data_IF_593529327750
#
_entry.id   IF_593529327750
#
_cell.length_a   1.000
_cell.length_b   1.000
_cell.length_c   1.000
_cell.angle_alpha   90.00
_cell.angle_beta   90.00
_cell.angle_gamma   90.00
#
_symmetry.space_group_name_H-M   'P 1'
#
loop_
_entity.id
_entity.type
_entity.pdbx_description
1 polymer ?
#
# COMPACT_ATOMS: atom_id res chain seq x y z
N UNK A 1 -4.41 -58.02 21.02
CA UNK A 1 -4.17 -57.14 19.87
C UNK A 1 -4.95 -55.94 19.50
N UNK A 2 -4.31 -55.18 19.65
CA UNK A 2 -5.36 -53.85 19.83
C UNK A 2 -4.88 -53.33 18.48
N UNK A 3 -5.50 -52.83 17.60
CA UNK A 3 -5.44 -52.43 16.34
C UNK A 3 -5.56 -50.68 16.60
N UNK A 4 -4.42 -50.03 16.35
CA UNK A 4 -4.41 -48.44 17.00
C UNK A 4 -4.90 -47.93 15.28
N UNK A 5 -5.91 -47.94 15.46
CA UNK A 5 -6.46 -46.85 13.97
C UNK A 5 -6.19 -45.52 14.48
N UNK A 6 -5.17 -45.45 13.14
CA UNK A 6 -4.31 -43.92 13.20
C UNK A 6 -5.88 -43.05 12.58
N UNK A 7 -6.05 -42.03 13.28
CA UNK A 7 -6.75 -40.92 12.37
C UNK A 7 -6.44 -40.59 11.54
N UNK A 8 -6.81 -40.78 10.16
CA UNK A 8 -6.86 -40.41 8.54
C UNK A 8 -7.45 -39.24 8.82
N UNK A 9 -7.52 -38.18 9.25
CA UNK A 9 -8.61 -37.13 9.09
C UNK A 9 -7.42 -35.77 9.42
N UNK A 10 -7.07 -35.25 8.40
CA UNK A 10 -6.51 -33.92 7.62
C UNK A 10 -5.53 -33.86 7.40
N UNK A 11 -4.91 -34.59 6.49
CA UNK A 11 -4.45 -34.58 5.29
C UNK A 11 -3.97 -33.61 4.20
N UNK A 12 -5.81 -33.91 3.67
CA UNK A 12 -5.75 -33.82 2.78
C UNK A 12 -6.45 -32.44 2.76
N UNK A 13 -7.00 -31.69 3.65
CA UNK A 13 -7.27 -30.34 4.14
C UNK A 13 -6.07 -29.32 4.31
N UNK A 14 -4.77 -29.75 4.68
CA UNK A 14 -3.47 -29.12 4.77
C UNK A 14 -3.38 -29.31 2.97
N UNK A 15 -3.15 -30.58 2.80
CA UNK A 15 -2.59 -30.27 1.28
C UNK A 15 -3.49 -28.99 0.60
N UNK A 16 -4.79 -28.82 0.52
CA UNK A 16 -5.67 -28.24 -0.13
C UNK A 16 -5.17 -26.81 0.15
N UNK A 17 -4.92 -26.51 1.26
CA UNK A 17 -4.94 -25.28 2.23
C UNK A 17 -3.57 -24.64 1.58
N UNK A 18 -2.33 -25.74 1.80
CA UNK A 18 -0.86 -25.48 1.03
C UNK A 18 -1.23 -25.08 -0.61
N UNK A 19 -1.73 -25.75 -1.21
CA UNK A 19 -2.28 -24.99 -2.81
C UNK A 19 -2.84 -23.87 -2.65
N UNK A 20 -3.77 -23.58 -2.20
CA UNK A 20 -4.51 -22.15 -1.75
C UNK A 20 -3.28 -21.21 -1.47
N UNK A 21 -2.61 -21.26 -0.63
CA UNK A 21 -1.71 -20.51 -0.53
C UNK A 21 -0.95 -20.08 -1.18
N UNK A 22 -0.20 -21.37 -1.93
CA UNK A 22 0.50 -20.93 -3.12
C UNK A 22 -0.14 -20.02 -4.17
N UNK A 23 -1.08 -20.51 -4.96
CA UNK A 23 -2.11 -19.94 -5.34
C UNK A 23 -2.79 -18.39 -5.10
N UNK A 24 -2.80 -17.85 -3.78
CA UNK A 24 -2.63 -16.82 -3.53
C UNK A 24 -1.42 -15.92 -3.33
N UNK A 25 -0.29 -16.06 -2.66
CA UNK A 25 0.69 -15.86 -3.32
C UNK A 25 1.43 -15.59 -4.97
N UNK A 26 0.72 -16.58 -5.49
CA UNK A 26 1.10 -16.17 -7.01
C UNK A 26 0.17 -14.71 -7.78
N UNK A 27 -0.96 -14.52 -6.97
CA UNK A 27 -1.85 -13.57 -7.31
C UNK A 27 -0.91 -12.14 -6.49
N UNK A 28 -0.43 -12.53 -5.71
CA UNK A 28 0.76 -11.50 -4.69
C UNK A 28 1.26 -10.69 -5.63
N UNK A 29 2.08 -11.79 -6.70
CA UNK A 29 3.24 -11.21 -7.89
C UNK A 29 2.86 -10.56 -8.46
N UNK A 30 1.74 -9.84 -9.06
CA UNK A 30 0.81 -9.10 -9.81
C UNK A 30 1.22 -7.83 -8.92
N UNK A 31 1.74 -7.30 -7.72
CA UNK A 31 2.02 -6.39 -7.06
C UNK A 31 3.34 -5.66 -7.20
N UNK A 32 4.28 -6.49 -7.78
CA UNK A 32 5.39 -6.40 -7.97
C UNK A 32 5.51 -6.01 -9.57
N UNK A 33 4.39 -6.37 -10.58
CA UNK A 33 5.22 -5.99 -11.91
C UNK A 33 3.91 -4.86 -12.22
N UNK A 34 3.14 -4.69 -11.52
CA UNK A 34 2.24 -3.41 -11.70
C UNK A 34 2.93 -2.23 -11.19
N UNK A 35 2.79 -1.49 -12.23
CA UNK A 35 3.47 -0.28 -11.87
C UNK A 35 2.34 0.98 -11.42
N UNK A 36 3.01 1.69 -10.62
CA UNK A 36 1.49 2.58 -10.08
C UNK A 36 1.69 3.71 -10.79
N UNK A 37 0.37 3.70 -11.15
CA UNK A 37 -0.23 3.79 -12.94
C UNK A 37 -0.18 5.65 -12.90
N UNK A 38 -0.10 6.64 -11.70
CA UNK A 38 -0.38 7.45 -11.46
C UNK A 38 1.02 8.05 -11.99
N UNK A 39 2.14 7.82 -12.19
CA UNK A 39 3.30 7.91 -12.26
C UNK A 39 4.26 8.01 -14.18
N UNK A 40 3.26 6.73 -14.74
CA UNK A 40 2.92 6.00 -15.79
C UNK A 40 2.06 7.92 -16.45
N UNK A 41 1.04 7.79 -16.17
CA UNK A 41 0.25 9.00 -16.88
C UNK A 41 1.46 10.04 -16.48
N UNK A 42 1.96 10.60 -15.50
CA UNK A 42 3.32 11.26 -15.87
C UNK A 42 4.63 11.36 -16.61
N UNK A 43 4.26 10.11 -17.48
CA UNK A 43 5.93 10.02 -18.27
C UNK A 43 7.15 9.14 -17.49
N UNK A 44 6.85 8.56 -16.07
CA UNK A 44 8.30 8.18 -15.17
C UNK A 44 8.35 6.96 -16.38
N UNK A 45 9.22 6.44 -16.98
CA UNK A 45 9.71 5.33 -17.82
C UNK A 45 9.79 3.98 -16.96
N UNK A 46 10.17 4.15 -16.21
CA UNK A 46 10.42 2.97 -14.77
C UNK A 46 10.22 3.01 -13.51
N UNK A 47 8.68 3.41 -13.37
CA UNK A 47 7.91 3.74 -11.78
C UNK A 47 8.19 2.27 -10.74
N UNK A 48 7.85 2.68 -9.61
CA UNK A 48 8.05 2.12 -8.79
C UNK A 48 6.53 1.16 -8.92
N UNK A 49 6.79 -0.11 -8.47
CA UNK A 49 5.60 -1.40 -8.74
C UNK A 49 4.91 -1.04 -7.22
N UNK A 50 3.50 -1.32 -7.15
CA UNK A 50 2.60 -1.35 -5.91
C UNK A 50 3.43 -2.03 -4.85
N UNK A 51 3.82 -3.09 -4.73
CA UNK A 51 5.12 -3.43 -3.72
C UNK A 51 6.14 -3.06 -3.31
N UNK A 52 6.39 -1.83 -4.34
CA UNK A 52 7.70 -1.24 -3.60
C UNK A 52 7.11 0.26 -3.07
N UNK A 53 5.97 0.89 -3.31
CA UNK A 53 5.09 1.65 -2.38
C UNK A 53 4.67 1.02 -1.37
N UNK A 54 3.64 -0.15 -1.02
CA UNK A 54 3.86 -0.81 0.00
C UNK A 54 5.11 -1.16 1.34
N UNK A 55 6.05 -1.22 0.77
CA UNK A 55 7.20 -2.08 1.35
C UNK A 55 7.63 -0.69 1.53
N UNK A 56 7.93 0.56 1.48
CA UNK A 56 8.21 2.05 1.64
C UNK A 56 7.40 2.42 2.76
N UNK A 57 5.95 2.38 3.12
CA UNK A 57 4.90 2.65 3.83
C UNK A 57 5.31 1.77 4.96
N UNK A 58 5.86 0.46 4.51
CA UNK A 58 5.71 -0.84 6.05
C UNK A 58 7.07 0.24 6.69
N UNK A 59 8.04 0.14 6.27
CA UNK A 59 9.43 1.03 6.90
C UNK A 59 8.81 2.43 7.81
N UNK A 60 8.18 3.21 6.67
CA UNK A 60 7.45 4.29 7.56
C UNK A 60 6.33 4.44 8.80
N UNK A 61 5.98 3.37 8.50
CA UNK A 61 5.04 2.68 10.02
C UNK A 61 5.60 1.97 11.01
N UNK A 62 7.16 1.48 10.83
CA UNK A 62 8.23 1.38 11.94
C UNK A 62 8.97 2.44 12.60
N UNK A 63 8.73 4.00 11.77
CA UNK A 63 9.09 4.59 12.38
C UNK A 63 8.57 5.92 13.16
N UNK A 64 7.40 5.05 13.39
CA UNK A 64 6.06 5.92 14.06
C UNK A 64 6.60 5.63 15.82
N UNK A 65 6.60 7.09 16.09
CA UNK A 65 7.12 7.46 17.87
C UNK A 65 6.07 7.57 18.51
N UNK A 66 4.59 7.58 18.04
CA UNK A 66 3.72 8.00 18.74
C UNK A 66 2.94 6.85 19.52
N UNK A 67 2.94 6.99 20.91
CA UNK A 67 3.03 5.32 21.71
C UNK A 67 1.27 5.29 21.71
N UNK A 68 0.57 6.32 21.36
CA UNK A 68 -0.86 5.91 21.32
C UNK A 68 -1.21 5.18 20.21
N UNK A 69 -1.08 5.16 19.37
CA UNK A 69 -0.83 4.23 17.98
C UNK A 69 -0.69 2.59 18.34
N UNK A 70 -1.03 1.67 17.76
CA UNK A 70 -0.68 0.72 17.75
C UNK A 70 0.25 0.27 16.39
N UNK A 71 1.50 0.41 16.51
CA UNK A 71 2.60 0.57 15.70
C UNK A 71 2.62 -0.74 14.76
N UNK A 72 2.56 -2.40 15.52
CA UNK A 72 2.75 -3.58 14.74
C UNK A 72 0.99 -3.92 13.90
N UNK A 73 -0.23 -2.91 14.18
CA UNK A 73 -1.37 -2.85 13.59
C UNK A 73 -1.31 -1.90 12.41
N UNK A 74 0.00 -0.88 12.18
CA UNK A 74 -0.21 0.13 11.31
C UNK A 74 0.84 -0.29 10.47
N UNK A 75 1.94 -1.29 10.81
CA UNK A 75 3.00 -1.87 9.66
C UNK A 75 1.97 -2.87 8.94
N UNK A 76 1.21 -3.95 9.61
CA UNK A 76 0.53 -4.91 9.16
C UNK A 76 -0.33 -4.15 8.05
N UNK A 77 -1.46 -3.06 8.39
CA UNK A 77 -1.90 -2.18 7.62
C UNK A 77 -1.17 -2.10 6.21
N UNK A 78 -0.13 -1.17 6.44
CA UNK A 78 0.55 -0.81 5.53
C UNK A 78 1.00 -1.94 4.73
N UNK A 79 0.80 -3.08 4.82
CA UNK A 79 1.57 -4.73 4.30
C UNK A 79 0.64 -4.74 3.14
N UNK A 80 -1.27 -4.36 3.28
CA UNK A 80 -1.68 -5.25 2.80
C UNK A 80 -3.04 -4.30 2.54
N UNK A 81 -2.67 -2.79 2.29
CA UNK A 81 -4.19 -1.87 2.43
C UNK A 81 -4.26 -1.99 0.79
N UNK A 82 -3.35 -2.18 -0.27
CA UNK A 82 -2.97 -2.12 -1.62
C UNK A 82 -3.54 -3.65 -1.96
N UNK A 83 -3.44 -4.10 -1.51
CA UNK A 83 -3.39 -5.99 -1.91
C UNK A 83 -4.69 -6.08 -2.90
N UNK A 84 -5.65 -5.52 -3.03
CA UNK A 84 -6.71 -5.87 -4.02
C UNK A 84 -6.38 -5.36 -5.29
N UNK A 85 -5.00 -4.74 -5.43
CA UNK A 85 -4.52 -3.95 -6.48
C UNK A 85 -3.67 -5.03 -7.72
N UNK A 86 -3.71 -6.25 -6.32
CA UNK A 86 -3.51 -7.90 -7.24
C UNK A 86 -3.94 -8.10 -8.13
N UNK A 87 -5.24 -7.92 -8.15
CA UNK A 87 -6.35 -8.35 -9.00
C UNK A 87 -7.03 -7.10 -9.97
N UNK A 88 -7.01 -5.86 -9.34
CA UNK A 88 -7.65 -4.68 -10.12
C UNK A 88 -7.26 -4.12 -10.72
N UNK A 89 -5.60 -4.16 -10.13
CA UNK A 89 -4.78 -2.58 -10.88
C UNK A 89 -4.98 -1.99 -10.32
N UNK A 90 -3.84 -0.86 -9.71
CA UNK A 90 -3.85 0.56 -9.96
C UNK A 90 -4.86 1.93 -10.14
N UNK A 91 -5.79 1.69 -9.63
CA UNK A 91 -7.07 2.71 -10.58
C UNK A 91 -6.80 3.94 -9.63
N UNK A 92 -6.97 4.85 -10.56
CA UNK A 92 -6.48 6.33 -10.47
C UNK A 92 -7.84 7.09 -10.50
N UNK A 93 -7.87 8.61 -9.69
CA UNK A 93 -9.00 9.09 -10.03
C UNK A 93 -9.03 9.87 -11.50
N UNK A 94 -7.84 9.66 -12.45
CA UNK A 94 -7.83 9.74 -14.07
C UNK A 94 -8.35 8.77 -15.03
N UNK A 95 -8.69 7.43 -13.73
CA UNK A 95 -9.31 6.19 -15.19
C UNK A 95 -10.62 6.50 -15.24
N UNK A 96 -11.62 7.31 -14.33
CA UNK A 96 -12.80 7.65 -14.56
C UNK A 96 -14.11 6.37 -13.96
N UNK A 97 -13.43 5.95 -12.88
CA UNK A 97 -13.81 4.80 -11.95
C UNK A 97 -14.28 5.60 -10.77
N UNK A 98 -15.81 5.58 -10.81
CA UNK A 98 -15.86 6.33 -9.40
C UNK A 98 -15.82 6.02 -7.86
N UNK A 99 -15.76 6.28 -7.01
CA UNK A 99 -15.10 6.19 -5.52
C UNK A 99 -16.34 4.44 -5.55
N UNK A 100 -17.18 4.87 -5.24
CA UNK A 100 -17.91 3.53 -5.38
C UNK A 100 -17.91 2.22 -6.07
N UNK A 101 -17.35 2.18 -7.33
CA UNK A 101 -17.19 1.40 -8.30
C UNK A 101 -15.35 0.74 -8.16
N UNK A 102 -14.42 1.84 -7.73
CA UNK A 102 -13.01 1.11 -7.40
C UNK A 102 -13.51 0.21 -6.06
N UNK A 103 -14.26 1.19 -5.12
CA UNK A 103 -14.27 -0.02 -3.69
C UNK A 103 -14.94 -1.42 -3.71
N UNK A 104 -15.60 -1.47 -4.41
CA UNK A 104 -16.78 -2.51 -5.37
C UNK A 104 -15.78 -3.62 -5.47
N UNK A 105 -14.75 -3.01 -6.64
CA UNK A 105 -13.81 -4.04 -7.21
C UNK A 105 -13.29 -4.36 -6.26
N UNK A 106 -12.39 -3.39 -5.07
CA UNK A 106 -11.76 -4.16 -4.39
C UNK A 106 -12.26 -4.68 -3.36
N UNK A 107 -12.90 -4.71 -2.44
CA UNK A 107 -13.93 -5.38 -1.98
C UNK A 107 -14.11 -6.82 -2.18
N UNK A 108 -14.35 -6.66 -3.74
CA UNK A 108 -14.96 -8.15 -4.31
C UNK A 108 -13.79 -9.10 -4.58
N UNK A 109 -12.31 -8.24 -4.59
CA UNK A 109 -10.85 -8.50 -4.65
C UNK A 109 -10.88 -9.03 -3.45
N UNK A 110 -10.94 -8.47 -2.58
CA UNK A 110 -10.42 -8.91 -0.82
C UNK A 110 -11.26 -10.24 -0.48
N UNK A 111 -12.36 -10.65 -0.79
CA UNK A 111 -13.24 -11.41 -0.63
C UNK A 111 -12.88 -12.43 -1.17
N UNK A 112 -12.84 -13.03 -2.59
CA UNK A 112 -11.53 -13.51 -3.36
C UNK A 112 -10.50 -13.89 -2.36
N UNK A 113 -9.87 -13.66 -2.41
CA UNK A 113 -8.23 -13.84 -2.00
C UNK A 113 -8.43 -14.38 -0.22
N UNK A 114 -9.67 -13.65 0.06
CA UNK A 114 -9.40 -14.54 1.78
C UNK A 114 -10.06 -15.50 1.87
N UNK A 115 -11.31 -15.33 1.49
CA UNK A 115 -12.17 -16.29 1.42
C UNK A 115 -12.46 -17.70 0.63
N UNK A 116 -12.23 -17.17 -0.94
CA UNK A 116 -12.00 -18.55 -1.70
C UNK A 116 -10.89 -19.05 -1.67
N UNK A 117 -9.58 -18.42 -1.61
CA UNK A 117 -8.24 -19.05 -1.85
C UNK A 117 -8.10 -19.36 -0.07
N UNK A 118 -8.32 -18.30 0.70
CA UNK A 118 -7.05 -18.93 1.80
C UNK A 118 -8.25 -19.07 3.09
N UNK A 119 -9.51 -19.73 2.76
CA UNK A 119 -10.38 -20.52 2.80
C UNK A 119 -11.35 -19.92 4.17
N UNK A 120 -11.40 -18.30 4.49
CA UNK A 120 -11.76 -18.00 5.94
C UNK A 120 -10.89 -18.37 7.23
N UNK A 121 -9.76 -18.78 6.74
CA UNK A 121 -8.57 -18.78 7.83
C UNK A 121 -8.66 -17.85 9.15
N UNK A 122 -8.25 -17.77 10.23
CA UNK A 122 -8.10 -16.26 11.39
C UNK A 122 -6.57 -15.36 10.60
N UNK A 123 -6.24 -16.01 9.84
CA UNK A 123 -4.99 -15.37 9.00
C UNK A 123 -5.53 -14.42 8.12
N UNK A 124 -6.49 -14.89 7.24
CA UNK A 124 -7.09 -14.42 5.55
C UNK A 124 -8.24 -13.66 6.52
N UNK A 125 -8.82 -13.62 7.81
CA UNK A 125 -9.88 -12.56 8.40
C UNK A 125 -8.94 -11.45 9.10
N UNK A 126 -7.46 -11.64 9.53
CA UNK A 126 -7.09 -10.34 10.05
C UNK A 126 -6.67 -9.76 8.69
N UNK A 127 -6.12 -10.26 7.82
CA UNK A 127 -6.02 -9.44 6.57
C UNK A 127 -7.04 -8.54 6.00
N UNK A 128 -8.32 -9.14 5.54
CA UNK A 128 -9.20 -8.80 5.49
C UNK A 128 -9.96 -7.56 6.43
N UNK A 129 -9.51 -7.73 7.57
CA UNK A 129 -10.24 -7.03 8.61
C UNK A 129 -8.97 -5.73 8.81
N UNK A 130 -8.12 -5.46 8.21
CA UNK A 130 -6.74 -4.49 8.21
C UNK A 130 -7.04 -3.79 6.62
N UNK A 131 -7.34 -4.84 5.71
CA UNK A 131 -7.78 -3.91 4.60
C UNK A 131 -9.03 -3.23 5.04
N UNK A 132 -10.10 -3.84 5.33
CA UNK A 132 -11.46 -3.02 5.79
C UNK A 132 -11.15 -2.32 6.62
N UNK A 133 -10.04 -1.85 7.44
CA UNK A 133 -10.07 -0.83 8.14
C UNK A 133 -9.53 0.34 7.80
N UNK A 134 -8.39 0.04 6.77
CA UNK A 134 -7.85 1.15 6.40
C UNK A 134 -8.80 1.64 5.60
N UNK A 135 -9.57 0.62 4.65
CA UNK A 135 -10.75 1.72 3.74
C UNK A 135 -11.41 1.93 4.39
N UNK A 136 -12.28 2.10 5.38
CA UNK A 136 -13.22 3.01 6.45
C UNK A 136 -12.54 3.80 7.30
N UNK A 137 -11.11 4.11 7.45
CA UNK A 137 -10.59 5.21 8.06
C UNK A 137 -11.10 6.02 9.22
N UNK A 138 -11.74 5.32 9.95
CA UNK A 138 -12.21 5.70 11.36
C UNK A 138 -11.10 5.47 12.63
N UNK A 139 -10.11 4.54 12.95
CA UNK A 139 -9.46 4.47 13.86
C UNK A 139 -8.19 5.22 13.58
N UNK A 140 -7.30 5.68 14.44
CA UNK A 140 -6.45 6.63 14.66
C UNK A 140 -5.23 5.40 13.42
N UNK A 141 -5.09 4.50 13.46
CA UNK A 141 -3.83 3.68 12.98
C UNK A 141 -4.19 3.79 11.59
N UNK A 142 -5.81 3.56 11.27
CA UNK A 142 -6.53 3.72 9.97
C UNK A 142 -5.85 5.34 9.23
N UNK A 143 -6.47 6.07 9.77
CA UNK A 143 -5.97 7.68 9.59
C UNK A 143 -4.34 7.97 9.29
N UNK A 144 -3.54 7.87 10.42
CA UNK A 144 -2.26 7.66 10.47
C UNK A 144 -1.63 6.61 9.19
N UNK A 145 -1.50 5.74 9.43
CA UNK A 145 -1.57 4.85 7.44
C UNK A 145 -1.86 5.55 6.25
N UNK A 146 -3.36 6.39 6.22
CA UNK A 146 -3.50 7.35 5.40
C UNK A 146 -2.80 8.01 4.94
N UNK A 147 -2.00 9.09 6.05
CA UNK A 147 -1.43 10.26 5.94
C UNK A 147 0.51 9.71 5.33
N UNK A 148 0.50 8.21 5.78
CA UNK A 148 2.06 7.42 5.25
C UNK A 148 1.77 7.29 3.91
N UNK A 149 0.52 6.88 3.51
CA UNK A 149 0.49 6.86 1.68
C UNK A 149 0.76 8.14 1.39
N UNK A 150 -0.30 9.26 1.63
CA UNK A 150 -0.10 10.42 1.17
C UNK A 150 1.43 10.76 0.90
N UNK A 151 2.52 10.75 2.37
CA UNK A 151 3.15 11.00 2.43
C UNK A 151 4.52 10.55 1.38
N UNK A 152 4.45 9.46 1.47
CA UNK A 152 4.91 7.89 0.02
C UNK A 152 5.47 9.10 -0.80
N UNK A 153 3.84 9.05 -1.33
CA UNK A 153 3.57 9.51 -2.60
C UNK A 153 4.35 10.50 -3.27
N UNK A 154 4.27 11.66 -1.99
CA UNK A 154 5.18 13.05 -2.27
C UNK A 154 6.60 12.85 -2.09
N UNK A 155 6.97 11.81 -1.24
CA UNK A 155 8.43 11.49 -1.82
C UNK A 155 8.75 11.19 -2.64
N UNK A 156 8.39 10.06 -3.34
CA UNK A 156 8.77 9.94 -4.11
C UNK A 156 8.61 10.57 -5.45
N UNK A 157 7.53 11.40 -5.53
CA UNK A 157 7.26 12.61 -6.42
C UNK A 157 8.50 13.47 -6.50
N UNK A 158 8.91 13.77 -5.21
CA UNK A 158 10.26 14.68 -5.30
C UNK A 158 11.56 13.60 -5.87
N UNK A 159 11.68 12.63 -5.37
CA UNK A 159 12.87 11.58 -6.32
C UNK A 159 12.67 11.48 -7.79
N UNK A 160 11.24 11.23 -8.26
CA UNK A 160 11.34 11.68 -9.67
C UNK A 160 11.83 12.88 -9.98
N UNK A 161 10.98 13.99 -9.85
CA UNK A 161 11.54 15.39 -9.57
C UNK A 161 13.05 15.58 -10.28
N UNK A 162 13.95 14.99 -9.39
CA UNK A 162 15.27 14.68 -9.11
C UNK A 162 15.44 13.80 -10.56
N UNK A 163 15.61 12.93 -10.28
CA UNK A 163 15.91 11.98 -11.70
C UNK A 163 15.56 11.97 -12.98
N UNK A 164 13.82 12.09 -12.90
CA UNK A 164 13.69 12.28 -14.61
C UNK A 164 13.65 13.72 -14.88
N UNK A 165 13.44 14.92 -13.88
CA UNK A 165 13.35 16.30 -14.02
C UNK A 165 11.85 16.36 -14.97
N UNK A 166 10.61 16.11 -13.98
CA UNK A 166 9.57 15.90 -14.59
C UNK A 166 8.98 17.31 -13.32
N UNK A 167 8.01 17.73 -13.57
CA UNK A 167 7.04 18.48 -12.91
C UNK A 167 6.03 17.94 -12.11
N UNK A 168 5.90 17.58 -11.15
CA UNK A 168 5.29 16.44 -10.42
C UNK A 168 4.70 17.68 -9.21
N UNK A 169 4.26 18.54 -9.66
CA UNK A 169 3.92 19.87 -8.31
C UNK A 169 2.30 19.33 -7.75
N UNK A 170 1.67 19.12 -9.02
CA UNK A 170 -0.04 18.43 -8.81
C UNK A 170 0.16 17.18 -7.59
N UNK A 171 1.04 16.70 -7.63
CA UNK A 171 1.02 15.54 -6.59
C UNK A 171 1.23 16.23 -4.90
N UNK A 172 2.02 17.37 -4.81
CA UNK A 172 2.39 18.09 -3.51
C UNK A 172 1.40 18.62 -3.47
N UNK A 173 0.31 19.45 -4.35
CA UNK A 173 -0.93 20.34 -3.90
C UNK A 173 -2.06 19.17 -3.54
N UNK A 174 -2.08 18.00 -4.11
CA UNK A 174 -2.88 16.93 -3.69
C UNK A 174 -3.01 16.61 -2.52
N UNK A 175 -1.63 16.35 -1.49
CA UNK A 175 -1.43 16.26 -0.83
C UNK A 175 -1.45 17.05 0.52
N UNK A 176 -1.36 18.89 0.06
CA UNK A 176 -1.49 20.00 0.50
C UNK A 176 -2.29 19.70 1.93
N UNK A 177 -2.22 19.78 2.80
CA UNK A 177 -3.38 20.23 4.08
C UNK A 177 -4.22 18.46 4.53
N UNK A 178 -3.86 17.58 3.75
CA UNK A 178 -4.64 16.16 4.08
C UNK A 178 -3.81 15.45 4.63
N UNK A 179 -2.38 15.69 5.18
CA UNK A 179 -1.44 15.00 6.03
C UNK A 179 -1.67 15.63 7.37
N UNK A 180 -2.28 14.88 8.62
CA UNK A 180 -2.95 14.87 10.03
C UNK A 180 -2.43 14.85 11.15
N UNK A 181 -1.55 13.98 10.95
CA UNK A 181 -1.08 13.54 11.94
C UNK A 181 0.71 14.23 12.49
N UNK A 182 0.95 14.90 13.17
CA UNK A 182 1.86 15.45 13.70
C UNK A 182 3.27 15.19 13.58
N UNK A 183 3.37 13.26 13.34
CA UNK A 183 5.12 12.77 13.56
C UNK A 183 5.11 13.20 11.62
N UNK A 184 3.99 13.02 10.33
CA UNK A 184 4.03 12.86 9.31
C UNK A 184 3.86 14.35 8.49
N UNK A 185 3.42 15.50 9.72
CA UNK A 185 3.76 17.03 8.98
C UNK A 185 4.86 16.88 9.20
N UNK A 186 5.87 16.56 10.09
CA UNK A 186 6.92 17.01 10.69
C UNK A 186 7.87 16.37 9.48
N UNK A 187 7.86 15.40 8.85
CA UNK A 187 8.55 14.76 7.75
C UNK A 187 7.82 15.52 6.17
N UNK A 188 6.65 15.96 5.90
CA UNK A 188 6.01 16.72 4.89
C UNK A 188 6.86 17.75 4.67
N UNK A 189 6.81 18.65 6.01
CA UNK A 189 7.55 20.15 6.29
C UNK A 189 8.81 20.00 5.63
N UNK A 190 9.58 19.22 6.26
CA UNK A 190 10.92 18.99 5.69
C UNK A 190 11.14 18.23 4.41
N UNK A 191 10.31 17.98 3.88
CA UNK A 191 10.30 17.48 2.27
C UNK A 191 10.27 18.75 1.66
N UNK A 192 9.33 19.29 1.89
CA UNK A 192 8.46 20.61 1.25
C UNK A 192 10.19 21.19 0.94
N UNK A 193 10.77 21.58 2.33
CA UNK A 193 11.91 22.97 2.87
C UNK A 193 12.85 22.37 1.25
N UNK A 194 13.23 20.78 1.27
CA UNK A 194 14.24 19.92 0.80
C UNK A 194 14.14 20.79 -0.93
N UNK A 195 12.42 19.99 -1.24
CA UNK A 195 12.24 20.14 -2.77
C UNK A 195 12.50 21.54 -3.26
N UNK A 196 12.08 22.62 -2.31
CA UNK A 196 12.05 24.56 -2.90
C UNK A 196 14.05 24.52 -2.88
N UNK A 197 14.59 24.23 -1.93
CA UNK A 197 16.17 24.25 -2.11
C UNK A 197 16.66 23.47 -3.56
N UNK A 198 16.05 22.22 -3.75
CA UNK A 198 16.85 21.51 -4.78
C UNK A 198 16.14 22.53 -6.05
N UNK A 199 14.68 23.28 -6.20
CA UNK A 199 14.52 23.89 -7.25
C UNK A 199 15.55 24.80 -7.10
N UNK A 200 15.32 25.74 -6.65
CA UNK A 200 16.59 26.94 -6.52
C UNK A 200 18.02 26.67 -6.86
N UNK A 201 18.45 25.67 -6.64
CA UNK A 201 19.80 25.13 -7.17
C UNK A 201 19.57 24.51 -8.43
N UNK A 202 18.42 24.36 -9.28
CA UNK A 202 18.30 23.45 -10.64
C UNK A 202 18.05 24.90 -11.45
N UNK A 203 17.51 26.22 -10.66
CA UNK A 203 17.40 27.39 -11.55
C UNK A 203 18.50 28.54 -11.44
N UNK A 204 19.56 28.20 -10.45
CA UNK A 204 20.98 28.75 -10.09
C UNK A 204 21.76 28.01 -11.36
N UNK A 205 21.74 26.70 -11.56
CA UNK A 205 22.51 25.89 -12.66
C UNK A 205 23.66 25.42 -11.77
N UNK A 206 23.52 25.71 -10.43
CA UNK A 206 24.05 23.83 -9.83
C UNK A 206 23.81 22.82 -9.74
N UNK A 207 22.68 22.31 -9.94
CA UNK A 207 22.54 20.74 -10.07
C UNK A 207 21.99 20.41 -11.80
N UNK A 208 23.00 19.85 -12.31
CA UNK A 208 22.20 19.14 -13.71
C UNK A 208 22.13 17.89 -13.68
#
# INVERSE_FOLDING_TARGET
>A
METNVINSVDDNKKVSNVTNVLAFLHICQQLKQTKRTGWLYHGIKNPESISDHMHRMSILALLCDDDSLDRDRCVKMAVVHDLAESKVGDITPLDGVSKEEKHRLEEEAMLHLCTDLLGNTPQSKEIFELWQEYENAKTAEALFVKDLDKFEMILQASEYEQSDQKDLTEFFESASNKIRHPLVKRWANELYVQREEYKKKTILGFVS
#
